data_IF_605608381017
#
_entry.id   IF_605608381017
#
_cell.length_a   1.000
_cell.length_b   1.000
_cell.length_c   1.000
_cell.angle_alpha   90.00
_cell.angle_beta   90.00
_cell.angle_gamma   90.00
#
_symmetry.space_group_name_H-M   'P 1'
#
loop_
_entity.id
_entity.type
_entity.pdbx_description
1 polymer ?
#
# COMPACT_ATOMS: atom_id res chain seq x y z
N UNK A 1 5.20 -22.23 1.64
CA UNK A 1 3.95 -21.68 1.76
C UNK A 1 3.97 -22.82 -0.76
N UNK A 2 3.24 -23.73 -0.20
CA UNK A 2 2.81 -24.21 -1.92
C UNK A 2 1.89 -22.91 -2.74
N UNK A 3 2.50 -23.06 -4.26
CA UNK A 3 1.97 -22.23 -5.24
C UNK A 3 0.21 -22.08 -5.32
N UNK A 4 -0.01 -23.68 -5.27
CA UNK A 4 -2.15 -23.96 -5.13
C UNK A 4 -1.95 -22.94 -3.71
N UNK A 5 -1.66 -22.90 -3.00
CA UNK A 5 -2.00 -22.13 -1.59
C UNK A 5 -2.15 -20.56 -1.88
N UNK A 6 -1.24 -19.94 -2.78
CA UNK A 6 -0.98 -18.87 -2.89
C UNK A 6 -1.95 -18.58 -4.11
N UNK A 7 -2.49 -19.31 -4.96
CA UNK A 7 -3.76 -19.14 -5.96
C UNK A 7 -4.49 -19.31 -4.81
N UNK A 8 -4.88 -20.10 -4.08
CA UNK A 8 -6.72 -19.86 -3.02
C UNK A 8 -6.43 -18.47 -2.60
N UNK A 9 -5.63 -18.07 -1.94
CA UNK A 9 -5.13 -16.77 -0.90
C UNK A 9 -5.85 -15.89 -1.92
N UNK A 10 -5.38 -15.64 -3.08
CA UNK A 10 -5.90 -14.77 -4.17
C UNK A 10 -6.85 -14.12 -4.43
N UNK A 11 -7.28 -15.89 -4.55
CA UNK A 11 -8.95 -16.15 -4.90
C UNK A 11 -10.03 -15.60 -3.56
N UNK A 12 -9.42 -15.83 -2.49
CA UNK A 12 -9.64 -15.70 -1.31
C UNK A 12 -9.94 -14.21 -0.82
N UNK A 13 -8.98 -13.66 -1.29
CA UNK A 13 -8.86 -11.77 -1.01
C UNK A 13 -9.69 -11.78 -2.20
N UNK A 14 -10.02 -11.56 -3.44
CA UNK A 14 -10.60 -11.48 -4.73
C UNK A 14 -11.92 -11.18 -3.98
N UNK A 15 -12.75 -12.80 -3.75
CA UNK A 15 -13.99 -12.96 -2.72
C UNK A 15 -14.31 -11.74 -1.54
N UNK A 16 -13.10 -11.78 -0.41
CA UNK A 16 -13.63 -11.14 0.60
C UNK A 16 -13.37 -9.39 0.04
N UNK A 17 -12.57 -9.09 -0.80
CA UNK A 17 -12.95 -7.48 -1.77
C UNK A 17 -14.40 -7.40 -2.15
N UNK A 18 -15.04 -8.77 -2.97
CA UNK A 18 -16.20 -8.43 -3.85
C UNK A 18 -17.06 -8.54 -2.37
N UNK A 19 -17.29 -9.17 -1.20
CA UNK A 19 -18.32 -8.83 -0.13
C UNK A 19 -18.08 -7.61 0.82
N UNK A 20 -17.36 -6.64 0.73
CA UNK A 20 -16.83 -5.41 0.99
C UNK A 20 -16.31 -5.78 2.68
N UNK A 21 -15.52 -7.15 2.66
CA UNK A 21 -15.47 -7.23 4.73
C UNK A 21 -13.97 -6.43 4.31
N UNK A 22 -13.38 -6.88 3.19
CA UNK A 22 -12.29 -5.94 2.91
C UNK A 22 -11.62 -4.49 1.70
N UNK A 23 -11.25 -4.51 1.90
CA UNK A 23 -11.04 -2.75 0.97
C UNK A 23 -11.03 -3.28 -0.46
N UNK A 24 -11.81 -3.32 -1.35
CA UNK A 24 -12.36 -3.81 -2.72
C UNK A 24 -11.14 -3.06 -3.66
N UNK A 25 -11.31 -2.34 -3.33
CA UNK A 25 -10.06 -1.26 -4.96
C UNK A 25 -8.85 -1.96 -4.28
N UNK A 26 -8.02 -2.23 -3.48
CA UNK A 26 -7.02 -2.72 -3.10
C UNK A 26 -7.26 -4.32 -3.39
N UNK A 27 -7.87 -4.93 -2.16
CA UNK A 27 -7.56 -6.39 -2.14
C UNK A 27 -8.34 -7.01 -3.73
N UNK A 28 -9.59 -6.57 -4.55
CA UNK A 28 -9.51 -7.11 -5.80
C UNK A 28 -8.36 -7.40 -6.36
N UNK A 29 -7.60 -6.12 -6.89
CA UNK A 29 -6.41 -5.97 -7.71
C UNK A 29 -5.34 -7.15 -6.95
N UNK A 30 -5.21 -6.94 -6.22
CA UNK A 30 -4.49 -7.97 -5.67
C UNK A 30 -4.06 -9.46 -5.40
N UNK A 31 -5.39 -9.55 -5.32
CA UNK A 31 -5.79 -11.39 -5.25
C UNK A 31 -5.58 -12.02 -6.89
N UNK A 32 -6.23 -10.93 -7.79
CA UNK A 32 -5.83 -10.98 -9.29
C UNK A 32 -4.67 -11.27 -9.43
N UNK A 33 -3.58 -10.19 -9.10
CA UNK A 33 -2.58 -10.12 -9.48
C UNK A 33 -1.66 -11.59 -9.20
N UNK A 34 -2.06 -11.71 -7.63
CA UNK A 34 -1.37 -13.06 -6.90
C UNK A 34 -1.47 -14.16 -7.63
N UNK A 35 -2.93 -14.65 -8.12
CA UNK A 35 -3.29 -15.56 -8.49
C UNK A 35 -2.43 -15.41 -9.63
N UNK A 36 -3.06 -14.63 -10.82
CA UNK A 36 -2.62 -14.92 -11.98
C UNK A 36 -0.38 -15.05 -11.73
N UNK A 37 -0.05 -14.62 -11.16
CA UNK A 37 1.36 -14.04 -11.19
C UNK A 37 1.76 -16.06 -10.72
N UNK A 38 1.13 -16.44 -9.53
CA UNK A 38 1.44 -17.69 -9.06
C UNK A 38 1.17 -18.70 -10.01
N UNK A 39 0.27 -18.63 -10.80
CA UNK A 39 -0.48 -19.60 -12.08
C UNK A 39 0.59 -19.76 -13.34
N UNK A 40 1.47 -17.96 -13.41
CA UNK A 40 2.04 -18.48 -14.36
C UNK A 40 3.64 -18.74 -14.35
N UNK A 41 4.09 -19.40 -13.06
CA UNK A 41 5.34 -20.18 -12.62
C UNK A 41 5.40 -21.18 -13.51
N UNK A 42 6.16 -21.19 -14.58
CA UNK A 42 7.36 -22.22 -14.78
C UNK A 42 8.23 -22.83 -15.04
N UNK A 43 8.68 -23.72 -14.61
CA UNK A 43 9.43 -24.65 -14.43
C UNK A 43 10.32 -25.07 -15.98
N UNK A 44 11.72 -25.01 -15.80
CA UNK A 44 12.18 -24.79 -17.10
C UNK A 44 13.24 -26.35 -16.93
N UNK A 45 14.14 -26.61 -17.90
CA UNK A 45 14.65 -27.76 -17.53
C UNK A 45 16.06 -27.34 -16.85
N UNK A 46 16.28 -28.03 -16.28
CA UNK A 46 17.55 -27.48 -14.95
C UNK A 46 17.19 -27.08 -13.77
N UNK A 47 15.63 -27.14 -13.27
CA UNK A 47 15.51 -26.54 -12.09
C UNK A 47 15.29 -25.27 -12.14
N UNK A 48 14.92 -24.39 -13.37
CA UNK A 48 15.23 -22.97 -13.14
C UNK A 48 13.55 -22.39 -13.23
N UNK A 49 13.29 -21.67 -11.87
CA UNK A 49 12.20 -21.05 -12.06
C UNK A 49 11.65 -19.96 -12.89
N UNK A 50 10.94 -19.80 -13.51
CA UNK A 50 10.86 -18.69 -14.54
C UNK A 50 8.92 -18.00 -14.16
N UNK A 51 8.59 -17.01 -14.46
CA UNK A 51 7.38 -16.70 -14.32
C UNK A 51 6.56 -16.04 -15.75
N UNK A 52 5.67 -16.63 -16.34
CA UNK A 52 5.16 -16.01 -17.60
C UNK A 52 4.75 -14.17 -17.67
N UNK A 53 4.68 -13.87 -16.33
CA UNK A 53 4.14 -12.49 -16.11
C UNK A 53 5.42 -11.56 -15.96
N UNK A 54 5.72 -11.72 -14.95
CA UNK A 54 7.31 -10.82 -14.43
C UNK A 54 8.15 -11.39 -13.26
N UNK A 55 9.35 -10.84 -13.48
CA UNK A 55 10.06 -11.19 -11.89
C UNK A 55 10.58 -9.95 -11.88
N UNK A 56 10.12 -9.30 -10.78
CA UNK A 56 10.15 -8.59 -9.53
C UNK A 56 11.96 -8.51 -8.79
N UNK A 57 12.74 -9.25 -9.35
CA UNK A 57 13.74 -9.04 -8.78
C UNK A 57 15.11 -8.62 -10.09
N UNK A 58 14.62 -8.76 -11.23
CA UNK A 58 15.71 -8.91 -12.32
C UNK A 58 16.00 -7.50 -12.63
N UNK A 59 17.12 -7.17 -12.44
CA UNK A 59 17.58 -5.73 -12.61
C UNK A 59 19.10 -5.51 -13.61
N UNK A 60 19.53 -6.81 -14.06
CA UNK A 60 20.07 -7.03 -15.21
C UNK A 60 19.70 -6.69 -16.34
N UNK A 61 20.74 -5.75 -17.46
CA UNK A 61 19.73 -5.06 -18.94
C UNK A 61 19.31 -6.51 -19.77
N UNK A 62 21.08 -7.53 -19.54
CA UNK A 62 20.74 -8.78 -20.73
C UNK A 62 19.74 -9.60 -20.66
N UNK A 63 19.40 -9.70 -18.86
CA UNK A 63 18.16 -10.94 -18.51
C UNK A 63 16.69 -10.42 -18.76
N UNK A 64 16.70 -9.06 -18.73
CA UNK A 64 15.87 -8.26 -19.28
C UNK A 64 15.41 -8.28 -20.47
N UNK A 65 16.07 -8.43 -21.20
CA UNK A 65 16.44 -7.95 -22.90
C UNK A 65 15.77 -9.84 -23.39
N UNK A 66 16.22 -10.69 -22.66
CA UNK A 66 15.54 -12.27 -22.65
C UNK A 66 14.13 -12.65 -21.83
N UNK A 67 14.44 -12.14 -20.86
CA UNK A 67 12.68 -12.05 -20.06
C UNK A 67 11.38 -11.03 -20.90
N UNK A 68 12.04 -10.52 -21.37
CA UNK A 68 10.71 -9.60 -22.61
C UNK A 68 9.96 -10.05 -23.54
N UNK A 69 10.33 -11.67 -23.74
CA UNK A 69 10.02 -12.48 -24.67
C UNK A 69 8.61 -13.40 -23.91
N UNK A 70 9.07 -13.33 -22.43
CA UNK A 70 8.28 -14.53 -21.73
C UNK A 70 7.32 -13.60 -20.96
N UNK A 71 7.69 -12.49 -20.24
CA UNK A 71 7.14 -11.82 -19.20
C UNK A 71 6.65 -11.08 -19.93
N UNK A 72 5.27 -10.54 -20.47
CA UNK A 72 5.02 -9.56 -21.12
C UNK A 72 4.73 -8.46 -20.00
N UNK A 73 4.11 -8.12 -18.86
CA UNK A 73 4.03 -7.27 -18.24
C UNK A 73 5.26 -6.70 -17.80
N UNK A 74 6.39 -7.61 -17.75
CA UNK A 74 7.79 -6.88 -17.36
C UNK A 74 7.93 -5.77 -17.63
N UNK A 75 7.99 -4.96 -19.20
CA UNK A 75 8.30 -3.84 -19.43
C UNK A 75 7.58 -2.50 -18.15
N UNK A 76 6.01 -2.95 -18.42
CA UNK A 76 5.42 -1.91 -17.51
C UNK A 76 5.97 -2.35 -15.92
N UNK A 77 5.97 -3.43 -15.57
CA UNK A 77 6.61 -2.94 -13.86
C UNK A 77 7.73 -2.69 -14.31
N UNK A 78 8.81 -2.55 -15.06
CA UNK A 78 10.35 -2.28 -14.88
C UNK A 78 10.16 -0.44 -15.31
N UNK A 79 9.28 0.41 -16.31
CA UNK A 79 9.21 1.38 -16.08
C UNK A 79 8.68 2.06 -14.90
N UNK A 80 7.29 1.24 -14.28
CA UNK A 80 6.93 2.33 -13.45
C UNK A 80 7.52 2.08 -11.74
N UNK A 81 8.17 0.96 -11.31
CA UNK A 81 8.75 0.57 -10.25
C UNK A 81 10.06 1.13 -10.12
N UNK A 82 11.33 0.86 -11.02
CA UNK A 82 12.39 0.84 -11.08
C UNK A 82 12.91 2.59 -10.94
N UNK A 83 12.12 3.76 -11.53
CA UNK A 83 12.47 4.77 -11.65
C UNK A 83 11.25 5.37 -9.91
N UNK A 84 10.62 4.72 -9.35
CA UNK A 84 9.72 5.27 -8.18
C UNK A 84 8.27 6.08 -9.05
N UNK A 85 8.41 6.05 -10.25
CA UNK A 85 6.61 6.81 -11.31
C UNK A 85 5.42 6.32 -10.66
N UNK A 86 5.75 5.14 -9.99
CA UNK A 86 4.06 4.69 -9.84
C UNK A 86 4.00 5.19 -8.07
N UNK A 87 5.06 5.19 -7.64
CA UNK A 87 4.53 5.95 -6.23
C UNK A 87 4.48 7.78 -6.18
N UNK A 88 4.79 8.30 -7.07
CA UNK A 88 4.58 9.91 -7.65
C UNK A 88 3.37 9.87 -8.12
N UNK A 89 3.07 8.68 -8.93
CA UNK A 89 1.44 8.94 -9.50
C UNK A 89 0.43 8.51 -8.38
N UNK A 90 0.55 7.38 -7.26
CA UNK A 90 -0.22 7.33 -7.04
C UNK A 90 -0.40 8.62 -5.60
N UNK A 91 0.65 9.16 -4.79
CA UNK A 91 0.61 10.16 -4.23
C UNK A 91 0.23 11.60 -5.10
N UNK A 92 0.02 11.57 -6.14
CA UNK A 92 -0.77 12.97 -6.90
C UNK A 92 -2.32 12.31 -7.05
N UNK A 93 -2.51 11.06 -7.14
CA UNK A 93 -4.05 10.41 -7.20
C UNK A 93 -4.63 10.92 -5.64
N UNK A 94 -3.61 10.54 -4.84
CA UNK A 94 -4.17 10.57 -3.34
C UNK A 94 -4.63 12.05 -2.89
N UNK A 95 -3.41 13.12 -3.57
CA UNK A 95 -3.71 14.50 -3.56
C UNK A 95 -4.49 15.05 -3.80
N UNK A 96 -5.11 14.41 -4.92
CA UNK A 96 -5.95 15.19 -5.85
C UNK A 96 -7.54 14.53 -4.91
N UNK A 97 -7.87 13.81 -4.27
CA UNK A 97 -9.24 13.01 -3.57
C UNK A 97 -9.18 13.92 -2.33
N UNK A 98 -8.02 14.21 -1.95
CA UNK A 98 -7.97 14.27 -0.40
C UNK A 98 -8.55 16.16 -0.26
N UNK A 99 -9.61 15.89 0.83
CA UNK A 99 -10.55 16.99 1.62
C UNK A 99 -10.11 17.70 2.62
N UNK A 100 -8.90 18.66 2.11
CA UNK A 100 -8.17 19.79 3.41
C UNK A 100 -9.13 20.43 4.03
N UNK A 101 -10.39 20.26 3.72
CA UNK A 101 -11.00 21.50 4.74
C UNK A 101 -11.15 21.01 5.73
N UNK A 102 -11.30 19.76 6.72
CA UNK A 102 -11.37 19.31 7.71
C UNK A 102 -9.99 19.10 8.54
N UNK A 103 -9.01 19.32 7.42
CA UNK A 103 -7.53 19.68 8.52
C UNK A 103 -7.17 20.85 8.55
N UNK A 104 -7.92 21.82 7.83
CA UNK A 104 -7.43 23.42 7.71
C UNK A 104 -8.54 23.99 9.02
N UNK A 105 -9.45 22.88 9.19
CA UNK A 105 -10.56 23.54 10.36
C UNK A 105 -9.84 23.44 11.56
N UNK A 106 -8.88 22.60 12.31
CA UNK A 106 -8.31 22.01 13.06
C UNK A 106 -7.24 22.04 13.28
N UNK A 107 -5.85 22.80 12.71
CA UNK A 107 -4.71 22.07 12.10
C UNK A 107 -3.92 21.50 13.46
N UNK A 108 -3.94 22.04 14.36
CA UNK A 108 -3.18 21.40 15.64
C UNK A 108 -3.35 20.17 16.08
N UNK A 109 -5.05 20.33 15.88
CA UNK A 109 -5.42 18.63 16.69
C UNK A 109 -5.06 17.94 15.20
N UNK A 110 -5.07 17.83 14.15
CA UNK A 110 -4.88 16.95 13.08
C UNK A 110 -2.99 16.81 13.25
N UNK A 111 -2.20 17.26 13.63
CA UNK A 111 -0.76 17.33 13.47
C UNK A 111 -0.68 16.51 14.77
N UNK A 112 -1.43 17.03 15.83
CA UNK A 112 -0.89 15.61 16.77
C UNK A 112 -1.73 14.26 16.81
N UNK A 113 -3.22 14.22 15.96
CA UNK A 113 -3.04 13.12 15.71
C UNK A 113 -2.23 12.43 14.81
N UNK A 114 -1.63 13.05 13.53
CA UNK A 114 -1.00 12.21 12.85
C UNK A 114 0.49 11.81 13.65
N UNK A 115 0.93 12.50 14.35
CA UNK A 115 2.09 12.29 15.38
C UNK A 115 1.49 11.24 16.41
N UNK A 116 0.41 10.94 16.58
CA UNK A 116 0.26 10.08 17.40
C UNK A 116 -0.01 8.82 16.39
N UNK A 117 -0.49 9.08 15.06
CA UNK A 117 -1.02 8.06 14.24
C UNK A 117 0.77 6.81 13.91
N UNK A 118 1.63 7.92 13.57
CA UNK A 118 3.20 7.75 13.57
C UNK A 118 4.11 7.08 14.41
N UNK A 119 3.68 6.98 15.44
CA UNK A 119 4.41 6.34 16.87
C UNK A 119 4.07 4.85 16.46
N UNK A 120 3.64 4.27 16.17
CA UNK A 120 3.71 2.81 15.69
C UNK A 120 5.04 2.56 14.72
N UNK A 121 5.73 3.23 13.82
CA UNK A 121 6.46 3.51 12.81
C UNK A 121 7.63 3.57 13.76
N UNK A 122 7.60 4.40 13.91
CA UNK A 122 8.73 4.99 15.18
C UNK A 122 9.49 3.93 16.06
N UNK A 123 8.28 3.21 16.73
CA UNK A 123 8.34 2.26 17.86
C UNK A 123 8.66 1.13 17.16
N UNK A 124 8.41 0.62 15.75
CA UNK A 124 8.76 -0.93 15.09
C UNK A 124 10.77 -0.91 14.97
N UNK A 125 11.09 0.23 14.42
CA UNK A 125 12.35 0.45 13.91
C UNK A 125 13.00 0.01 15.10
N UNK A 126 12.96 -0.11 16.71
CA UNK A 126 14.17 -0.41 17.73
C UNK A 126 13.39 -1.97 18.11
N UNK A 127 12.38 -1.92 17.72
CA UNK A 127 12.36 -3.54 17.87
C UNK A 127 12.60 -4.87 16.68
N UNK A 128 12.22 -4.34 15.46
CA UNK A 128 12.94 -4.77 14.98
C UNK A 128 14.56 -4.83 14.61
N UNK A 129 15.26 -3.65 14.70
CA UNK A 129 16.81 -3.66 15.33
C UNK A 129 16.70 -4.60 16.01
N UNK A 130 16.36 -4.60 17.19
CA UNK A 130 16.16 -5.67 18.68
C UNK A 130 16.34 -7.14 18.45
N UNK A 131 15.51 -7.22 17.10
CA UNK A 131 15.29 -8.65 16.45
C UNK A 131 16.59 -9.32 15.48
N UNK A 132 17.50 -8.37 15.66
CA UNK A 132 18.64 -8.74 14.46
C UNK A 132 18.56 -8.26 13.24
N UNK A 133 17.57 -7.66 12.33
CA UNK A 133 17.14 -7.13 11.13
C UNK A 133 18.36 -5.95 11.53
N UNK A 134 18.74 -6.20 9.70
CA UNK A 134 19.37 -4.74 9.15
C UNK A 134 18.41 -3.38 9.61
N UNK A 135 19.49 -2.29 9.51
CA UNK A 135 18.96 -0.93 9.85
C UNK A 135 17.96 -0.74 8.49
N UNK A 136 18.40 -1.29 7.56
CA UNK A 136 17.53 -0.46 6.05
C UNK A 136 16.70 -1.40 6.45
N UNK A 137 16.23 -3.19 6.68
CA UNK A 137 15.16 -3.52 6.77
C UNK A 137 14.28 -3.48 7.60
N UNK A 138 14.86 -2.79 9.17
CA UNK A 138 14.02 -2.21 9.97
C UNK A 138 13.17 -1.12 9.86
N UNK A 139 14.16 -0.03 9.10
CA UNK A 139 13.75 0.90 8.50
C UNK A 139 11.78 0.81 7.53
N UNK A 140 12.47 -0.51 6.22
CA UNK A 140 11.68 -0.61 5.38
C UNK A 140 10.35 -1.10 6.08
N UNK A 141 10.24 -2.20 7.02
CA UNK A 141 8.99 -2.86 7.71
C UNK A 141 9.17 -1.62 8.97
N UNK A 142 9.30 -0.71 8.87
CA UNK A 142 8.57 0.04 9.82
C UNK A 142 7.56 1.33 9.17
N UNK A 143 7.96 1.18 8.01
CA UNK A 143 7.20 1.89 6.89
C UNK A 143 5.75 1.56 7.37
N UNK A 144 5.48 -0.10 7.07
CA UNK A 144 3.88 -0.58 7.26
C UNK A 144 3.33 -0.23 8.18
N UNK A 145 3.65 0.68 9.11
CA UNK A 145 3.39 1.02 10.64
C UNK A 145 2.39 2.19 10.29
N UNK A 146 2.86 3.38 9.12
CA UNK A 146 2.27 4.33 8.67
C UNK A 146 0.52 4.29 8.00
N UNK A 147 0.49 2.86 7.56
CA UNK A 147 -0.30 2.91 6.71
C UNK A 147 -0.70 3.58 5.22
N UNK A 148 0.51 3.77 4.96
CA UNK A 148 0.96 4.57 3.59
C UNK A 148 1.27 3.39 2.40
N UNK A 149 0.26 2.72 1.77
CA UNK A 149 1.49 1.75 0.71
C UNK A 149 2.12 1.94 -0.04
N UNK A 150 2.08 3.51 -0.88
CA UNK A 150 3.21 3.67 -1.51
C UNK A 150 4.55 4.40 -1.01
N UNK A 151 4.00 4.54 -0.14
CA UNK A 151 5.47 5.27 0.65
C UNK A 151 6.45 3.81 1.39
N UNK A 152 5.65 2.37 1.49
CA UNK A 152 5.98 1.42 1.61
C UNK A 152 6.90 0.58 0.92
N UNK A 153 6.25 0.81 -0.77
CA UNK A 153 6.99 0.20 -1.98
C UNK A 153 7.87 1.12 -2.23
N UNK A 154 7.86 2.57 -2.18
CA UNK A 154 9.53 3.60 -2.18
C UNK A 154 10.40 3.11 -1.45
N UNK A 155 9.70 2.96 0.16
CA UNK A 155 11.18 2.48 0.69
C UNK A 155 11.52 1.19 0.11
N UNK A 156 10.92 0.17 0.64
CA UNK A 156 11.29 -1.20 0.46
C UNK A 156 11.86 -1.31 -0.91
N UNK A 157 11.51 -1.03 -1.76
CA UNK A 157 12.69 -0.92 -3.05
C UNK A 157 13.72 -0.36 -2.98
N UNK A 158 14.11 1.17 -2.14
CA UNK A 158 15.50 1.78 -2.33
C UNK A 158 16.05 1.19 -0.88
N UNK A 159 15.50 0.48 0.15
CA UNK A 159 16.35 0.07 1.49
C UNK A 159 16.41 -1.17 1.58
N UNK A 160 15.48 -2.61 0.62
CA UNK A 160 15.40 -3.27 1.12
C UNK A 160 14.89 -4.65 -0.02
N UNK A 161 15.49 -4.22 -1.18
CA UNK A 161 15.22 -5.25 -2.16
C UNK A 161 14.80 -7.06 -2.13
N UNK A 162 15.78 -7.44 -1.30
CA UNK A 162 15.24 -8.43 -0.77
C UNK A 162 14.68 -9.24 -0.28
N UNK A 163 13.93 -8.29 0.20
CA UNK A 163 12.59 -9.02 1.41
C UNK A 163 11.17 -7.49 0.85
N UNK A 164 11.60 -6.78 -0.67
CA UNK A 164 10.42 -6.19 -1.15
C UNK A 164 9.40 -6.82 -1.54
N UNK A 165 9.01 -8.01 -1.33
CA UNK A 165 8.04 -8.69 -2.10
C UNK A 165 7.24 -9.43 -0.81
N UNK A 166 7.88 -9.81 0.20
CA UNK A 166 7.12 -10.00 1.33
C UNK A 166 6.54 -8.90 2.31
N UNK A 167 7.41 -7.79 2.47
CA UNK A 167 6.98 -6.18 3.10
C UNK A 167 5.83 -6.14 2.05
N UNK A 168 5.40 -6.04 0.92
CA UNK A 168 4.68 -5.12 -0.03
C UNK A 168 3.29 -6.18 0.68
N UNK A 169 3.35 -7.59 0.51
CA UNK A 169 2.36 -8.25 0.52
C UNK A 169 1.67 -8.29 1.87
N UNK A 170 2.42 -8.18 2.84
CA UNK A 170 2.41 -7.63 4.44
C UNK A 170 1.43 -6.51 4.53
N UNK A 171 2.16 -5.22 3.98
CA UNK A 171 1.61 -4.07 4.12
C UNK A 171 0.49 -4.00 3.45
N UNK A 172 0.01 -4.57 2.29
CA UNK A 172 -1.34 -4.58 1.92
C UNK A 172 -2.09 -5.22 2.03
N UNK A 173 -2.14 -6.57 3.09
CA UNK A 173 -3.12 -7.33 3.53
C UNK A 173 -3.17 -6.67 5.04
N UNK A 174 -2.07 -6.23 5.39
CA UNK A 174 -2.68 -5.28 6.42
C UNK A 174 -3.65 -3.99 6.12
N UNK A 175 -3.35 -3.68 5.47
CA UNK A 175 -4.20 -2.36 5.21
C UNK A 175 -6.22 -2.96 4.65
N UNK A 176 -6.13 -3.76 4.05
CA UNK A 176 -7.21 -4.55 3.66
C UNK A 176 -7.70 -4.98 4.94
N UNK A 177 -6.72 -5.62 6.00
CA UNK A 177 -7.59 -6.23 7.55
C UNK A 177 -7.81 -4.64 8.07
N UNK A 178 -7.35 -4.01 8.55
CA UNK A 178 -7.43 -2.34 9.24
C UNK A 178 -9.31 -2.09 8.51
N UNK A 179 -9.35 -1.69 6.96
CA UNK A 179 -10.28 -1.31 6.92
C UNK A 179 -11.79 -2.56 6.96
N UNK A 180 -11.62 -3.87 7.06
CA UNK A 180 -12.30 -4.56 7.63
C UNK A 180 -12.64 -4.44 9.25
N UNK A 181 -11.68 -4.21 9.72
CA UNK A 181 -11.49 -4.61 11.52
C UNK A 181 -11.76 -2.85 12.15
N UNK A 182 -11.45 -1.74 11.27
CA UNK A 182 -11.52 -0.36 12.11
C UNK A 182 -13.20 0.04 12.85
N UNK A 183 -14.05 -0.24 11.96
CA UNK A 183 -15.36 -0.11 12.32
C UNK A 183 -15.87 -0.74 13.94
N UNK A 184 -15.11 -1.49 13.77
CA UNK A 184 -15.52 -2.85 15.44
C UNK A 184 -14.30 -1.95 16.31
N UNK A 185 -13.40 -1.86 15.78
CA UNK A 185 -12.38 -1.12 17.03
C UNK A 185 -12.84 0.10 17.74
N UNK A 186 -13.96 0.82 16.52
CA UNK A 186 -14.36 1.91 16.57
C UNK A 186 -15.21 1.96 17.83
N UNK A 187 -16.24 1.23 17.48
CA UNK A 187 -17.26 0.69 18.55
C UNK A 187 -16.85 0.15 19.99
N UNK A 188 -15.45 -0.40 20.30
CA UNK A 188 -15.47 -0.78 21.39
C UNK A 188 -14.36 0.42 22.09
N UNK A 189 -13.48 1.29 21.40
CA UNK A 189 -13.13 2.45 21.69
C UNK A 189 -14.10 3.65 22.21
N UNK A 190 -14.72 3.84 20.94
CA UNK A 190 -15.53 5.32 20.94
C UNK A 190 -16.58 5.16 21.34
N UNK A 191 -17.55 5.68 22.50
CA UNK A 191 -18.96 5.17 23.01
C UNK A 191 -19.66 5.92 21.95
N UNK A 192 -21.00 5.44 22.50
CA UNK A 192 -21.73 6.22 21.14
C UNK A 192 -22.31 7.62 20.71
N UNK A 193 -21.63 8.25 22.23
CA UNK A 193 -22.12 9.85 22.16
C UNK A 193 -21.36 10.51 21.12
N UNK A 194 -19.81 9.88 21.58
CA UNK A 194 -18.71 10.43 20.89
C UNK A 194 -18.83 10.31 19.11
N UNK A 195 -19.47 8.96 18.47
CA UNK A 195 -19.35 8.86 17.59
C UNK A 195 -20.60 9.57 16.91
N UNK A 196 -21.73 9.93 17.20
CA UNK A 196 -22.72 10.87 16.47
C UNK A 196 -22.27 12.27 16.37
N UNK A 197 -21.07 12.86 16.52
CA UNK A 197 -20.94 14.17 16.68
C UNK A 197 -20.29 14.53 15.07
N UNK A 198 -21.08 15.73 14.43
CA UNK A 198 -20.95 15.83 12.93
C UNK A 198 -19.82 16.38 13.16
N UNK A 199 -18.50 16.67 12.20
CA UNK A 199 -17.59 17.20 11.29
C UNK A 199 -18.03 18.44 11.15
N UNK A 200 -17.45 19.26 11.57
CA UNK A 200 -17.25 20.78 10.86
C UNK A 200 -16.70 21.09 9.94
N UNK A 201 -17.06 21.04 9.00
CA UNK A 201 -15.25 21.73 8.08
C UNK A 201 -15.84 23.19 8.34
N UNK A 202 -14.80 23.47 7.71
CA UNK A 202 -14.13 24.79 7.52
C UNK A 202 -15.63 25.52 6.73
N UNK A 203 -15.72 26.71 7.48
CA UNK A 203 -16.88 27.63 6.77
C UNK A 203 -16.20 28.27 5.75
N UNK A 204 -16.85 28.22 4.98
CA UNK A 204 -16.48 28.21 3.32
C UNK A 204 -16.28 30.39 3.18
N UNK A 205 -16.95 30.32 4.07
CA UNK A 205 -17.19 32.27 4.25
C UNK A 205 -15.65 32.69 3.48
N UNK A 206 -14.41 32.31 4.68
CA UNK A 206 -13.22 32.77 4.24
C UNK A 206 -12.52 32.11 3.20
N UNK A 207 -12.81 31.49 2.02
CA UNK A 207 -12.25 31.03 1.33
C UNK A 207 -12.81 32.12 0.03
N UNK A 208 -14.34 32.19 0.52
CA UNK A 208 -14.95 32.86 -1.24
C UNK A 208 -14.57 34.43 -0.89
N UNK A 209 -13.75 34.89 -0.15
CA UNK A 209 -13.39 36.34 -0.45
C UNK A 209 -11.89 36.28 -1.59
N UNK A 210 -11.59 35.04 -1.94
CA UNK A 210 -10.54 35.03 -3.43
C UNK A 210 -11.01 34.59 -4.25
N UNK A 211 -12.62 34.04 -4.09
CA UNK A 211 -13.28 33.97 -5.71
C UNK A 211 -13.75 35.41 -6.03
N UNK A 212 -13.36 35.44 -7.31
CA UNK A 212 -13.73 36.11 -8.68
C UNK A 212 -15.28 35.89 -8.67
N UNK A 213 -15.93 37.09 -9.17
CA UNK A 213 -17.48 37.30 -9.43
C UNK A 213 -18.05 36.35 -10.75
N UNK A 214 -16.97 35.90 -11.22
CA UNK A 214 -17.08 35.10 -12.27
C UNK A 214 -17.23 33.84 -12.32
N UNK A 215 -17.45 33.32 -10.91
CA UNK A 215 -18.01 32.19 -10.51
C UNK A 215 -18.82 31.30 -9.50
N UNK A 216 -20.04 32.64 -9.48
CA UNK A 216 -21.28 32.68 -8.98
C UNK A 216 -21.84 32.57 -9.87
#
# INVERSE_FOLDING_TARGET
MCIRDRILLGILLVYLGRRGILEPLVMIPMGLGMAAVNAGVLIMPGGVQGNLFLDPMVTDTDQLMNILQIDFLQPVYTFMFSNGLIACLIFMGIGTMLDINFLLAKPLQSMFLALCAELGTFAVVPIAFAMGLSPNDSASIAMVGGADGPMVLFASLNLSKSIFVPITVVAYLYLGLTYGGYPYLVRAMVPKRLRAIKMQPVSYTHLRAHETPEHL
#
